data_IF_929880452761
#
_entry.id   IF_929880452761
#
_cell.length_a   1.000
_cell.length_b   1.000
_cell.length_c   1.000
_cell.angle_alpha   90.00
_cell.angle_beta   90.00
_cell.angle_gamma   90.00
#
_symmetry.space_group_name_H-M   'P 1'
#
loop_
_entity.id
_entity.type
_entity.pdbx_description
1 polymer ?
#
# COMPACT_ATOMS: atom_id res chain seq x y z
N UNK A 1 -23.11 -8.42 13.01
CA UNK A 1 -22.66 -7.66 14.16
C UNK A 1 -21.78 -8.24 14.65
N UNK A 2 -20.53 -7.61 15.23
CA UNK A 2 -19.90 -7.62 16.28
C UNK A 2 -20.42 -8.17 18.09
N UNK A 3 -20.23 -9.77 17.76
CA UNK A 3 -20.37 -10.31 19.55
C UNK A 3 -19.37 -9.59 20.30
N UNK A 4 -19.74 -9.00 21.27
CA UNK A 4 -19.10 -8.77 22.34
C UNK A 4 -18.62 -9.59 23.19
N UNK A 5 -17.33 -9.92 23.86
CA UNK A 5 -16.85 -11.28 24.87
C UNK A 5 -16.70 -12.80 23.80
N UNK A 6 -17.14 -12.75 22.51
CA UNK A 6 -17.19 -13.82 21.97
C UNK A 6 -14.92 -14.39 22.10
N UNK A 7 -15.03 -15.51 21.82
CA UNK A 7 -13.38 -16.57 21.89
C UNK A 7 -13.05 -15.42 20.92
N UNK A 8 -13.23 -14.79 19.60
CA UNK A 8 -12.47 -14.35 18.41
C UNK A 8 -12.72 -12.70 19.09
N UNK A 9 -13.49 -11.70 19.25
CA UNK A 9 -13.54 -10.82 19.47
C UNK A 9 -12.00 -10.12 20.72
N UNK A 10 -11.55 -11.15 21.38
CA UNK A 10 -10.58 -11.25 21.97
C UNK A 10 -8.91 -11.36 21.39
N UNK A 11 -9.28 -12.15 20.53
CA UNK A 11 -7.79 -12.19 19.63
C UNK A 11 -7.07 -11.01 18.71
N UNK A 12 -5.92 -10.69 18.79
CA UNK A 12 -5.51 -9.76 18.59
C UNK A 12 -5.20 -10.64 16.13
N UNK A 13 -4.97 -11.43 16.46
CA UNK A 13 -5.22 -11.94 14.73
C UNK A 13 -6.55 -11.65 14.03
N UNK A 14 -7.45 -11.63 14.94
CA UNK A 14 -9.19 -11.62 13.91
C UNK A 14 -8.68 -10.12 14.08
N UNK A 15 -8.77 -9.47 15.43
CA UNK A 15 -9.36 -7.75 14.92
C UNK A 15 -8.14 -7.18 13.84
N UNK A 16 -7.17 -7.79 13.74
CA UNK A 16 -6.04 -7.49 12.31
C UNK A 16 -6.87 -7.89 11.16
N UNK A 17 -7.61 -8.93 11.02
CA UNK A 17 -8.29 -9.88 10.21
C UNK A 17 -9.56 -8.69 9.68
N UNK A 18 -10.36 -8.59 10.73
CA UNK A 18 -11.82 -7.76 10.34
C UNK A 18 -11.09 -6.55 10.17
N UNK A 19 -10.03 -5.58 10.59
CA UNK A 19 -9.59 -4.30 10.31
C UNK A 19 -9.14 -3.96 8.91
N UNK A 20 -8.60 -4.62 8.70
CA UNK A 20 -7.67 -5.06 7.59
C UNK A 20 -8.98 -5.27 6.20
N UNK A 21 -9.85 -6.15 6.11
CA UNK A 21 -10.49 -6.71 5.36
C UNK A 21 -11.48 -4.95 5.16
N UNK A 22 -12.13 -4.84 6.40
CA UNK A 22 -13.24 -3.81 6.16
C UNK A 22 -12.63 -2.48 5.81
N UNK A 23 -11.25 -2.02 5.85
CA UNK A 23 -10.89 -0.81 5.49
C UNK A 23 -10.59 -1.12 4.17
N UNK A 24 -9.85 -2.04 3.80
CA UNK A 24 -9.19 -2.44 1.78
C UNK A 24 -10.79 -2.51 1.44
N UNK A 25 -11.54 -3.20 2.35
CA UNK A 25 -13.14 -2.51 1.02
C UNK A 25 -13.70 -1.52 0.61
N UNK A 26 -13.43 -0.44 1.92
CA UNK A 26 -13.89 0.89 2.14
C UNK A 26 -13.12 1.78 0.54
N UNK A 27 -11.87 1.29 0.92
CA UNK A 27 -10.51 1.77 -0.39
C UNK A 27 -11.03 1.27 -1.76
N UNK A 28 -11.44 0.04 -1.47
CA UNK A 28 -11.72 -0.50 -3.20
C UNK A 28 -13.46 0.33 -3.43
N UNK A 29 -14.01 0.90 -3.22
CA UNK A 29 -15.30 1.83 -3.09
C UNK A 29 -14.58 3.03 -4.03
N UNK A 30 -13.64 3.69 -3.58
CA UNK A 30 -13.14 4.85 -4.07
C UNK A 30 -12.39 4.25 -5.43
N UNK A 31 -11.91 3.43 -5.09
CA UNK A 31 -10.88 3.16 -6.21
C UNK A 31 -11.08 2.63 -7.24
N UNK A 32 -12.42 2.08 -7.77
CA UNK A 32 -13.14 1.30 -8.77
C UNK A 32 -13.19 2.32 -9.84
N UNK A 33 -13.34 3.24 -9.48
CA UNK A 33 -13.54 4.29 -10.44
C UNK A 33 -12.21 4.27 -11.31
N UNK A 34 -11.31 4.39 -10.83
CA UNK A 34 -10.10 4.39 -11.80
C UNK A 34 -9.62 3.01 -12.04
N UNK A 35 -10.32 1.53 -12.08
CA UNK A 35 -9.99 0.70 -11.94
C UNK A 35 -8.57 0.30 -11.28
N UNK A 36 -8.41 0.53 -10.08
CA UNK A 36 -7.64 -0.24 -9.25
C UNK A 36 -7.97 -0.82 -7.80
N UNK A 37 -6.83 -1.77 -7.63
CA UNK A 37 -7.13 -2.31 -6.41
C UNK A 37 -6.56 -1.61 -5.36
N UNK A 38 -6.59 -2.22 -4.05
CA UNK A 38 -5.53 -1.56 -3.05
C UNK A 38 -4.42 -1.86 -2.99
N UNK A 39 -4.11 -2.99 -3.53
CA UNK A 39 -2.09 -3.14 -3.61
C UNK A 39 -2.02 -2.96 -4.62
N UNK A 40 -2.23 -2.10 -5.97
CA UNK A 40 -2.13 -0.99 -6.84
C UNK A 40 -2.06 0.38 -6.60
N UNK A 41 -3.11 0.42 -5.87
CA UNK A 41 -2.94 2.10 -4.92
C UNK A 41 -1.79 2.27 -4.00
N UNK A 42 -1.27 1.02 -3.29
CA UNK A 42 -0.05 1.15 -2.66
C UNK A 42 1.08 1.11 -3.70
N UNK A 43 1.67 0.71 -4.26
CA UNK A 43 2.67 0.35 -5.02
C UNK A 43 2.84 1.64 -6.12
N UNK A 44 1.43 2.10 -6.51
CA UNK A 44 1.29 3.96 -7.14
C UNK A 44 2.36 4.93 -5.85
N UNK A 45 1.82 4.94 -5.27
CA UNK A 45 1.92 5.53 -4.08
C UNK A 45 3.35 5.25 -3.30
N UNK A 46 3.89 4.24 -3.58
CA UNK A 46 5.27 3.71 -2.71
C UNK A 46 6.14 4.49 -3.95
N UNK A 47 6.13 4.71 -5.38
CA UNK A 47 6.64 5.22 -5.79
C UNK A 47 6.92 6.18 -6.01
N UNK A 48 8.36 7.52 -5.73
CA UNK A 48 8.35 8.60 -5.59
C UNK A 48 8.45 9.01 -7.16
N UNK A 49 8.10 10.49 -7.45
CA UNK A 49 8.37 11.45 -8.10
C UNK A 49 10.02 11.33 -8.74
N UNK A 50 10.10 10.87 -10.47
CA UNK A 50 11.47 10.99 -11.01
C UNK A 50 12.50 10.09 -10.52
N UNK A 51 11.61 8.74 -9.28
CA UNK A 51 12.55 7.68 -8.89
C UNK A 51 12.47 6.36 -10.26
N UNK A 52 13.52 5.98 -10.13
CA UNK A 52 13.48 4.67 -10.75
C UNK A 52 13.56 3.41 -9.87
N UNK A 53 12.89 2.54 -9.62
CA UNK A 53 12.71 1.81 -8.34
C UNK A 53 12.87 0.31 -8.66
N UNK A 54 14.08 -0.68 -8.86
CA UNK A 54 14.03 -2.05 -8.78
C UNK A 54 12.51 -3.17 -8.64
N UNK A 55 12.17 -3.81 -8.42
CA UNK A 55 11.26 -4.31 -8.10
C UNK A 55 11.10 -5.20 -7.01
N UNK A 56 12.55 -5.42 -6.81
CA UNK A 56 12.76 -6.11 -5.43
C UNK A 56 12.56 -5.00 -4.59
N UNK A 57 13.38 -3.86 -4.15
CA UNK A 57 13.07 -3.09 -3.60
C UNK A 57 11.92 -2.37 -3.48
N UNK A 58 10.97 -2.24 -4.25
CA UNK A 58 9.51 -1.93 -4.73
C UNK A 58 9.00 -2.74 -3.83
N UNK A 59 9.45 -4.28 -4.00
CA UNK A 59 8.29 -5.09 -2.64
C UNK A 59 9.06 -5.16 -1.83
N UNK A 60 9.61 -4.66 -1.16
CA UNK A 60 10.67 -4.75 0.27
C UNK A 60 9.76 -3.68 1.06
N UNK A 61 9.88 -2.38 -0.03
CA UNK A 61 8.77 -1.30 0.74
C UNK A 61 7.28 -1.53 0.69
N UNK A 62 6.67 -1.85 -0.38
CA UNK A 62 5.34 -2.59 0.09
C UNK A 62 4.87 -3.81 0.44
N UNK A 63 5.97 -4.54 1.30
CA UNK A 63 5.07 -5.89 1.52
C UNK A 63 4.95 -7.45 0.78
N UNK A 64 5.45 -7.28 -0.82
CA UNK A 64 5.08 -8.15 -1.32
C UNK A 64 6.21 -8.36 -2.12
N UNK A 65 5.90 -9.92 -2.37
CA UNK A 65 6.66 -10.83 -3.18
C UNK A 65 6.96 -10.01 -4.72
N UNK A 66 7.88 -10.52 -5.29
CA UNK A 66 7.99 -10.46 -6.85
C UNK A 66 6.90 -11.00 -8.01
N UNK A 67 6.79 -12.40 -7.42
CA UNK A 67 5.14 -13.25 -7.93
C UNK A 67 3.85 -12.60 -8.22
N UNK A 68 3.98 -11.79 -6.65
CA UNK A 68 2.34 -10.90 -6.71
C UNK A 68 2.52 -9.22 -7.11
N UNK A 69 3.65 -8.97 -7.45
CA UNK A 69 4.39 -7.51 -8.05
C UNK A 69 4.34 -7.41 -9.53
N UNK A 70 4.87 -8.59 -10.22
CA UNK A 70 4.84 -8.69 -11.79
C UNK A 70 3.42 -8.49 -12.39
N UNK A 71 2.32 -9.43 -11.70
CA UNK A 71 1.58 -9.20 -12.52
C UNK A 71 0.66 -7.86 -12.29
N UNK A 72 0.79 -7.66 -11.41
CA UNK A 72 0.12 -5.69 -10.52
C UNK A 72 1.22 -5.21 -11.68
N UNK A 73 2.40 -5.08 -11.88
CA UNK A 73 2.82 -4.36 -12.80
C UNK A 73 2.65 -4.15 -14.05
N UNK A 74 2.33 -5.33 -14.59
CA UNK A 74 1.96 -5.81 -15.77
C UNK A 74 0.23 -4.81 -16.28
N UNK A 75 -0.28 -4.71 -14.74
CA UNK A 75 -1.55 -4.15 -14.92
C UNK A 75 -1.82 -2.65 -15.06
N UNK A 76 -0.42 -2.47 -14.31
CA UNK A 76 -0.48 -0.68 -14.10
C UNK A 76 0.36 -0.05 -15.38
N UNK A 77 1.37 -0.74 -15.93
CA UNK A 77 1.69 -0.63 -17.34
C UNK A 77 1.11 -0.39 -18.36
N UNK A 78 0.05 -1.35 -18.70
CA UNK A 78 -1.05 -1.64 -19.17
C UNK A 78 -2.05 -0.15 -19.75
N UNK A 79 -2.16 0.19 -17.82
CA UNK A 79 -2.82 1.24 -17.93
C UNK A 79 -2.14 3.00 -18.39
N UNK A 80 -0.88 2.82 -18.62
CA UNK A 80 -0.02 3.69 -18.81
C UNK A 80 0.45 4.59 -17.67
N UNK A 81 0.26 3.96 -16.39
CA UNK A 81 0.47 4.53 -15.09
C UNK A 81 2.07 4.18 -14.67
N UNK A 82 2.55 3.36 -15.17
CA UNK A 82 4.34 3.04 -14.67
C UNK A 82 5.17 2.72 -15.97
N UNK A 83 6.07 2.47 -16.01
CA UNK A 83 7.02 1.75 -17.37
C UNK A 83 7.85 1.09 -16.75
N UNK A 84 8.15 0.43 -17.15
CA UNK A 84 9.43 -1.03 -16.78
C UNK A 84 10.53 -1.01 -17.99
N UNK A 85 11.78 -0.59 -17.59
CA UNK A 85 12.43 -0.13 -18.07
C UNK A 85 13.64 -1.31 -18.00
N UNK A 86 14.75 -1.99 -18.67
CA UNK A 86 15.98 -2.63 -18.33
C UNK A 86 16.92 -1.73 -18.09
N UNK A 87 17.71 -2.52 -16.93
CA UNK A 87 18.74 -1.44 -16.75
C UNK A 87 19.67 -1.86 -17.64
N UNK A 88 20.62 -0.95 -18.90
CA UNK A 88 21.50 -1.55 -19.75
C UNK A 88 22.54 -1.96 -19.36
N UNK A 89 23.10 -1.95 -18.09
CA UNK A 89 23.87 -3.03 -17.42
C UNK A 89 23.80 -4.35 -17.16
N UNK A 90 22.55 -4.75 -16.69
CA UNK A 90 22.07 -6.05 -16.11
C UNK A 90 20.59 -5.52 -16.74
N UNK A 91 20.58 -6.60 -17.85
CA UNK A 91 18.65 -6.76 -18.08
C UNK A 91 18.08 -7.89 -17.36
N UNK A 92 18.88 -8.51 -16.55
CA UNK A 92 17.77 -8.93 -15.76
C UNK A 92 17.21 -8.00 -14.47
N UNK A 93 17.59 -6.51 -14.41
CA UNK A 93 17.48 -6.00 -13.27
C UNK A 93 16.26 -4.77 -13.65
N UNK A 94 14.94 -5.21 -13.74
CA UNK A 94 13.57 -4.44 -13.77
C UNK A 94 13.62 -2.72 -13.21
N UNK A 95 13.75 -1.89 -13.83
CA UNK A 95 13.38 -1.11 -13.23
C UNK A 95 11.67 -0.44 -13.47
N UNK A 96 11.28 0.09 -12.30
CA UNK A 96 9.70 0.99 -12.25
C UNK A 96 9.83 2.08 -12.53
N UNK A 97 9.30 3.26 -12.94
CA UNK A 97 9.07 4.31 -12.35
C UNK A 97 7.56 4.98 -13.18
N UNK A 98 7.39 5.96 -12.19
CA UNK A 98 5.70 6.91 -12.82
C UNK A 98 5.88 7.05 -14.28
N UNK A 99 5.26 7.49 -14.82
CA UNK A 99 4.55 7.78 -16.25
C UNK A 99 4.04 9.35 -15.50
N UNK A 100 4.00 10.10 -16.59
CA UNK A 100 2.99 11.33 -16.53
C UNK A 100 1.65 11.61 -15.82
N UNK A 101 1.26 10.21 -16.63
CA UNK A 101 -0.38 9.40 -16.24
C UNK A 101 -0.12 8.82 -14.90
N UNK A 102 0.79 8.34 -14.49
CA UNK A 102 1.25 7.48 -13.11
C UNK A 102 1.02 8.84 -12.00
N UNK A 103 2.05 9.89 -12.36
CA UNK A 103 2.15 11.26 -11.57
C UNK A 103 0.60 11.65 -11.32
N UNK A 104 0.18 11.98 -11.99
CA UNK A 104 -1.35 12.79 -12.48
C UNK A 104 -2.32 11.62 -11.26
N UNK A 105 -2.53 10.65 -11.78
CA UNK A 105 -3.08 9.48 -11.11
C UNK A 105 -2.62 9.25 -9.27
N UNK A 106 -1.64 9.70 -9.07
CA UNK A 106 -1.33 9.27 -7.87
C UNK A 106 -1.82 10.59 -7.22
N UNK A 107 -1.30 11.75 -7.60
CA UNK A 107 -2.37 12.87 -7.44
C UNK A 107 -3.82 13.02 -6.63
N UNK A 108 -4.19 12.62 -8.10
CA UNK A 108 -6.12 11.65 -7.96
C UNK A 108 -5.96 11.07 -6.47
N UNK A 109 -5.62 10.41 -6.43
CA UNK A 109 -5.69 8.90 -5.18
C UNK A 109 -5.35 9.42 -4.07
N UNK A 110 -4.38 10.01 -3.64
CA UNK A 110 -3.71 10.53 -2.53
C UNK A 110 -4.38 10.88 -1.38
N UNK A 111 -5.61 11.94 -1.84
CA UNK A 111 -7.05 12.36 -0.94
C UNK A 111 -7.92 11.00 -0.69
N UNK A 112 -7.57 10.03 -0.96
CA UNK A 112 -8.49 9.02 -1.07
C UNK A 112 -8.30 8.36 1.17
N UNK A 113 -6.83 8.24 1.05
CA UNK A 113 -6.97 7.85 2.76
C UNK A 113 -7.86 8.69 3.37
N UNK A 114 -7.55 10.10 3.23
CA UNK A 114 -8.68 11.23 4.08
C UNK A 114 -9.97 11.12 4.01
N UNK A 115 -10.44 10.47 3.31
CA UNK A 115 -11.69 10.30 2.57
C UNK A 115 -12.18 9.16 3.16
N UNK A 116 -11.66 7.84 2.98
CA UNK A 116 -11.60 7.13 4.21
C UNK A 116 -11.37 7.04 5.46
N UNK A 117 -10.44 7.57 6.07
CA UNK A 117 -10.41 8.36 7.54
C UNK A 117 -11.73 8.88 8.05
N UNK A 118 -12.48 9.56 7.44
CA UNK A 118 -14.08 10.70 7.73
C UNK A 118 -14.30 9.26 7.54
N UNK A 119 -14.27 8.39 7.51
CA UNK A 119 -15.57 7.69 7.61
C UNK A 119 -15.35 6.44 8.79
N UNK A 120 -14.55 6.67 9.01
CA UNK A 120 -14.17 6.23 10.72
C UNK A 120 -14.69 7.15 12.36
N UNK A 121 -15.16 6.69 12.93
CA UNK A 121 -15.42 7.12 14.21
C UNK A 121 -14.43 7.20 15.41
N UNK A 122 -13.25 7.76 14.84
CA UNK A 122 -11.95 7.69 15.50
C UNK A 122 -11.16 9.16 15.59
N UNK A 123 -10.89 9.64 17.07
CA UNK A 123 -10.34 10.65 16.71
C UNK A 123 -9.14 11.46 16.37
N UNK A 124 -8.43 12.14 16.47
CA UNK A 124 -7.10 11.93 15.76
C UNK A 124 -6.16 11.85 16.62
N UNK A 125 -6.65 11.85 17.73
CA UNK A 125 -5.48 11.58 19.16
C UNK A 125 -5.22 9.90 19.33
N UNK A 126 -6.46 9.12 19.38
CA UNK A 126 -6.68 7.71 19.38
C UNK A 126 -5.86 6.76 17.73
N UNK A 127 -5.75 8.13 16.42
CA UNK A 127 -5.42 7.75 15.11
C UNK A 127 -4.12 7.81 15.87
N UNK A 128 -3.21 8.53 15.87
CA UNK A 128 -1.94 9.08 15.93
C UNK A 128 -1.33 7.95 17.36
N UNK A 129 -2.22 7.28 18.30
CA UNK A 129 -1.85 6.19 19.18
C UNK A 129 -1.82 5.04 18.04
N UNK A 130 -3.28 4.74 17.66
CA UNK A 130 -3.08 3.85 17.07
C UNK A 130 -1.90 3.63 15.93
N UNK A 131 -2.06 4.43 15.19
CA UNK A 131 -0.17 4.55 14.44
C UNK A 131 0.76 3.96 14.64
N UNK A 132 1.39 5.05 15.82
CA UNK A 132 2.62 4.34 16.65
C UNK A 132 2.77 2.95 17.19
N UNK A 133 1.18 2.64 17.61
CA UNK A 133 1.61 1.09 18.34
C UNK A 133 1.61 -0.24 16.79
N UNK A 134 0.90 0.52 15.90
CA UNK A 134 1.02 -0.53 14.75
C UNK A 134 2.58 -0.66 14.25
N UNK A 135 3.19 0.82 13.66
CA UNK A 135 4.46 1.15 14.03
C UNK A 135 5.35 0.35 14.78
N UNK A 136 5.19 0.30 15.51
CA UNK A 136 6.13 -0.35 16.53
C UNK A 136 6.16 -1.52 16.40
N UNK A 137 4.41 -2.11 16.33
CA UNK A 137 4.35 -4.13 16.20
C UNK A 137 5.21 -4.27 14.96
N UNK A 138 4.87 -4.01 14.22
CA UNK A 138 5.54 -4.26 12.30
C UNK A 138 7.07 -3.83 12.47
N UNK A 139 7.42 -3.33 12.84
CA UNK A 139 8.77 -3.05 13.32
C UNK A 139 9.60 -4.07 13.80
N UNK A 140 9.05 -4.31 15.33
CA UNK A 140 9.65 -5.46 15.93
C UNK A 140 9.35 -7.05 15.41
N UNK A 141 8.32 -6.97 13.98
CA UNK A 141 7.50 -8.39 14.16
C UNK A 141 8.20 -8.86 12.52
N UNK A 142 8.07 -7.84 11.78
CA UNK A 142 8.13 -7.86 10.43
C UNK A 142 8.89 -7.71 9.07
N UNK A 143 10.08 -6.33 10.06
CA UNK A 143 11.16 -5.74 9.79
C UNK A 143 12.15 -6.09 9.43
N UNK A 144 12.81 -6.30 7.95
CA UNK A 144 13.99 -5.97 8.03
C UNK A 144 14.35 -4.65 7.19
N UNK A 145 13.92 -3.84 6.99
CA UNK A 145 14.13 -2.31 6.12
C UNK A 145 13.44 -1.32 6.77
N UNK A 146 12.86 -1.39 8.30
CA UNK A 146 12.06 -0.01 8.27
C UNK A 146 12.86 0.83 8.80
N UNK A 147 14.21 0.66 8.99
CA UNK A 147 14.80 1.58 9.66
C UNK A 147 15.08 3.16 8.53
N UNK A 148 14.36 2.61 7.36
CA UNK A 148 13.80 3.84 6.60
C UNK A 148 12.62 4.23 6.62
N UNK A 149 11.67 4.17 7.39
CA UNK A 149 10.07 4.75 7.31
C UNK A 149 10.38 6.20 8.74
N UNK A 150 11.54 5.98 8.92
CA UNK A 150 11.47 7.50 10.28
C UNK A 150 12.68 8.51 9.92
N UNK A 151 12.72 8.46 8.46
CA UNK A 151 13.56 9.66 7.67
C UNK A 151 12.40 10.02 6.57
#
# INVERSE_FOLDING_TARGET
>A
MYVENSYLSKQLCFLFYVSSKEIIKKYTDYLKEYGLTYTGYIVLMAIEDDEKLNIKKLGERVFLDSGTLTPLLKKLEKKNYVIRTREEQDERNLQISLTERGKDIQNVISDISQSVFNEFNITQEETQNLVEDLQNFVTKNFDKTVEKWYL
#
